data_IF_357325417377
#
_entry.id   IF_357325417377
#
_cell.length_a   1.000
_cell.length_b   1.000
_cell.length_c   1.000
_cell.angle_alpha   90.00
_cell.angle_beta   90.00
_cell.angle_gamma   90.00
#
_symmetry.space_group_name_H-M   'P 1'
#
loop_
_entity.id
_entity.type
_entity.pdbx_description
1 polymer ?
#
# COMPACT_ATOMS: atom_id res chain seq x y z
N UNK A 1 -37.05 -48.70 -8.44
CA UNK A 1 -36.56 -48.34 -7.49
C UNK A 1 -35.54 -46.90 -7.43
N UNK A 2 -35.77 -45.96 -6.77
CA UNK A 2 -34.72 -44.47 -6.27
C UNK A 2 -33.88 -45.22 -5.54
N UNK A 3 -32.87 -45.11 -6.09
CA UNK A 3 -31.92 -45.47 -4.71
C UNK A 3 -31.55 -43.62 -4.80
N UNK A 4 -31.91 -43.42 -3.05
CA UNK A 4 -31.44 -42.06 -2.34
C UNK A 4 -30.32 -42.44 -2.17
N UNK A 5 -29.40 -41.46 -3.05
CA UNK A 5 -28.42 -41.24 -2.37
C UNK A 5 -28.57 -39.91 -1.68
N UNK A 6 -28.28 -40.08 -0.54
CA UNK A 6 -27.63 -39.92 0.99
C UNK A 6 -26.22 -38.85 0.86
N UNK A 7 -26.13 -37.81 -0.65
CA UNK A 7 -24.83 -37.08 -0.27
C UNK A 7 -25.59 -35.85 0.66
N UNK A 8 -24.86 -35.76 2.06
CA UNK A 8 -24.51 -34.17 2.44
C UNK A 8 -23.92 -33.23 1.23
N UNK A 9 -24.58 -32.39 1.18
CA UNK A 9 -24.24 -31.27 0.40
C UNK A 9 -23.16 -30.49 1.06
N UNK A 10 -22.06 -30.85 0.89
CA UNK A 10 -21.05 -30.19 1.25
C UNK A 10 -21.38 -28.62 0.70
N UNK A 11 -21.77 -27.67 0.98
CA UNK A 11 -21.83 -26.28 0.62
C UNK A 11 -21.00 -26.15 -0.20
N UNK A 12 -20.87 -25.76 -1.59
CA UNK A 12 -19.90 -24.70 -2.38
C UNK A 12 -19.56 -23.33 -1.82
N UNK A 13 -17.99 -24.24 -1.24
CA UNK A 13 -17.73 -22.75 -0.45
C UNK A 13 -16.04 -22.50 -1.08
N UNK A 14 -15.64 -21.85 -0.62
CA UNK A 14 -14.20 -20.92 -1.38
C UNK A 14 -13.15 -22.32 -1.79
N UNK A 15 -12.90 -22.71 -0.27
CA UNK A 15 -12.01 -23.77 -0.31
C UNK A 15 -12.26 -25.22 -1.47
N UNK A 16 -13.57 -25.30 -1.72
CA UNK A 16 -14.15 -26.32 -2.21
C UNK A 16 -13.80 -25.80 -3.80
N UNK A 17 -14.30 -24.71 -4.14
CA UNK A 17 -14.14 -24.37 -5.60
C UNK A 17 -12.63 -23.78 -5.97
N UNK A 18 -11.60 -24.11 -4.86
CA UNK A 18 -10.28 -23.82 -5.32
C UNK A 18 -9.61 -24.98 -5.92
N UNK A 19 -10.29 -25.88 -5.17
CA UNK A 19 -9.81 -27.43 -5.72
C UNK A 19 -10.16 -27.68 -6.93
N UNK A 20 -11.24 -27.38 -7.45
CA UNK A 20 -11.59 -27.63 -8.62
C UNK A 20 -10.57 -27.15 -9.99
N UNK A 21 -10.46 -27.87 -10.81
CA UNK A 21 -10.45 -27.53 -12.42
C UNK A 21 -11.03 -26.42 -12.88
N UNK A 22 -10.56 -25.73 -14.18
CA UNK A 22 -11.20 -24.89 -14.49
C UNK A 22 -12.60 -25.04 -15.38
N UNK A 23 -12.38 -26.45 -15.70
CA UNK A 23 -13.64 -27.06 -16.52
C UNK A 23 -15.09 -26.77 -15.67
N UNK A 24 -14.91 -27.34 -14.45
CA UNK A 24 -15.64 -27.92 -13.23
C UNK A 24 -16.12 -25.88 -12.91
N UNK A 25 -15.35 -25.42 -12.41
CA UNK A 25 -16.09 -24.01 -12.22
C UNK A 25 -16.35 -23.41 -13.66
N UNK A 26 -16.29 -23.66 -14.76
CA UNK A 26 -17.20 -23.12 -16.00
C UNK A 26 -18.26 -24.02 -16.06
N UNK A 27 -18.91 -25.18 -15.25
CA UNK A 27 -19.90 -25.58 -15.41
C UNK A 27 -20.88 -25.01 -14.29
N UNK A 28 -20.18 -24.65 -13.14
CA UNK A 28 -21.12 -23.92 -11.96
C UNK A 28 -21.00 -22.65 -12.39
N UNK A 29 -20.39 -21.55 -13.53
CA UNK A 29 -20.58 -20.68 -13.76
C UNK A 29 -21.58 -20.65 -14.62
N UNK A 30 -22.10 -21.49 -15.53
CA UNK A 30 -23.09 -21.51 -16.20
C UNK A 30 -24.42 -21.98 -15.77
N UNK A 31 -24.30 -22.50 -14.29
CA UNK A 31 -25.43 -23.17 -14.23
C UNK A 31 -26.46 -22.01 -13.32
N UNK A 32 -24.97 -20.73 -12.57
CA UNK A 32 -25.09 -19.44 -11.64
C UNK A 32 -25.40 -18.72 -12.95
N UNK A 33 -25.76 -18.81 -14.10
CA UNK A 33 -25.42 -17.75 -15.25
C UNK A 33 -24.43 -16.26 -14.83
N UNK A 34 -23.11 -16.98 -15.03
CA UNK A 34 -22.45 -15.86 -14.60
C UNK A 34 -21.85 -15.44 -15.62
N UNK A 35 -22.34 -14.19 -16.22
CA UNK A 35 -21.32 -13.59 -17.37
C UNK A 35 -20.23 -13.32 -17.34
N UNK A 36 -19.52 -13.24 -18.73
CA UNK A 36 -18.36 -13.29 -19.40
C UNK A 36 -17.16 -14.40 -18.38
N UNK A 37 -17.98 -15.27 -17.93
CA UNK A 37 -16.87 -16.47 -17.19
C UNK A 37 -15.80 -16.44 -17.57
N UNK A 38 -15.62 -16.73 -18.80
CA UNK A 38 -14.32 -17.25 -19.65
C UNK A 38 -13.23 -16.48 -19.66
N UNK A 39 -13.57 -14.78 -19.21
CA UNK A 39 -12.55 -13.85 -19.31
C UNK A 39 -12.10 -13.31 -17.30
N UNK A 40 -12.52 -14.39 -16.88
CA UNK A 40 -12.21 -14.46 -15.32
C UNK A 40 -11.00 -14.88 -14.91
N UNK A 41 -9.72 -14.29 -14.00
CA UNK A 41 -8.88 -15.26 -13.83
C UNK A 41 -9.90 -16.53 -12.69
N UNK A 42 -9.27 -17.35 -12.20
CA UNK A 42 -9.24 -18.60 -11.73
C UNK A 42 -10.80 -17.88 -10.09
N UNK A 43 -9.18 -16.83 -9.28
CA UNK A 43 -10.00 -16.45 -8.15
C UNK A 43 -11.68 -15.45 -8.75
N UNK A 44 -11.61 -14.52 -9.73
CA UNK A 44 -12.70 -13.94 -10.08
C UNK A 44 -14.23 -15.02 -10.29
N UNK A 45 -13.44 -15.91 -11.14
CA UNK A 45 -14.72 -16.69 -11.14
C UNK A 45 -15.13 -17.24 -10.05
N UNK A 46 -14.28 -17.54 -9.08
CA UNK A 46 -15.10 -18.38 -8.01
C UNK A 46 -15.77 -16.86 -7.25
N UNK A 47 -15.39 -16.04 -7.22
CA UNK A 47 -16.13 -14.85 -6.20
C UNK A 47 -17.46 -14.74 -7.33
N UNK A 48 -17.39 -14.73 -8.30
CA UNK A 48 -18.59 -14.17 -9.40
C UNK A 48 -19.21 -15.57 -9.17
N UNK A 49 -18.88 -17.17 -8.88
CA UNK A 49 -20.16 -17.72 -8.92
C UNK A 49 -20.85 -17.66 -7.57
N UNK A 50 -19.56 -17.60 -6.20
CA UNK A 50 -20.50 -17.24 -4.78
C UNK A 50 -21.56 -16.33 -4.79
N UNK A 51 -20.88 -14.90 -5.65
CA UNK A 51 -22.13 -13.84 -5.87
C UNK A 51 -23.35 -14.10 -6.51
N UNK A 52 -23.36 -15.18 -7.36
CA UNK A 52 -24.55 -15.43 -8.49
C UNK A 52 -25.33 -16.70 -7.50
N UNK A 53 -24.67 -17.23 -6.91
CA UNK A 53 -25.30 -18.16 -5.78
C UNK A 53 -25.78 -17.57 -4.81
N UNK A 54 -25.64 -16.39 -4.05
CA UNK A 54 -26.09 -15.97 -2.99
C UNK A 54 -27.54 -14.93 -3.66
N UNK A 55 -26.76 -14.14 -4.85
CA UNK A 55 -28.38 -13.67 -5.50
C UNK A 55 -29.50 -14.68 -5.69
N UNK A 56 -29.14 -15.89 -6.68
CA UNK A 56 -30.06 -16.22 -7.08
C UNK A 56 -31.11 -17.71 -5.25
N UNK A 57 -30.19 -17.26 -4.29
CA UNK A 57 -31.32 -17.33 -3.21
C UNK A 57 -31.97 -16.34 -2.27
N UNK A 58 -31.46 -15.13 -3.03
CA UNK A 58 -32.37 -14.18 -2.51
C UNK A 58 -31.56 -13.06 -1.32
N UNK A 59 -30.36 -13.51 -1.50
CA UNK A 59 -29.25 -12.88 -0.71
C UNK A 59 -28.69 -11.72 -1.46
N UNK A 60 -27.60 -11.09 -0.85
CA UNK A 60 -26.37 -10.60 -1.34
C UNK A 60 -25.29 -10.90 -1.10
N UNK A 61 -24.48 -10.92 -1.68
CA UNK A 61 -22.77 -11.20 -1.87
C UNK A 61 -22.06 -9.85 -1.62
N UNK A 62 -21.32 -9.69 -0.64
CA UNK A 62 -20.72 -8.42 -0.33
C UNK A 62 -19.76 -8.53 0.95
N UNK A 63 -18.43 -7.38 0.83
CA UNK A 63 -17.80 -7.52 1.23
C UNK A 63 -17.38 -6.52 1.73
N UNK A 64 -15.72 -5.96 3.20
CA UNK A 64 -16.25 -4.99 3.55
C UNK A 64 -14.92 -5.61 4.37
N UNK A 65 -13.89 -3.94 4.61
CA UNK A 65 -12.93 -4.08 5.93
C UNK A 65 -13.37 -4.14 7.27
N UNK A 66 -12.97 -4.99 7.70
CA UNK A 66 -13.47 -5.18 9.31
C UNK A 66 -12.64 -4.18 10.68
N UNK A 67 -14.03 -3.40 10.81
CA UNK A 67 -13.56 -2.72 12.25
C UNK A 67 -14.43 -2.98 13.57
N UNK A 68 -13.91 -3.91 14.22
CA UNK A 68 -14.09 -4.37 15.47
C UNK A 68 -14.86 -2.82 17.01
N UNK A 69 -15.53 -3.02 17.14
CA UNK A 69 -16.25 -2.17 18.67
C UNK A 69 -15.52 -3.00 19.44
N UNK A 70 -14.59 -2.46 20.20
CA UNK A 70 -13.77 -2.83 21.13
C UNK A 70 -14.63 -3.16 22.34
N UNK A 71 -15.94 -2.31 22.91
CA UNK A 71 -16.25 -2.55 23.93
C UNK A 71 -17.39 -3.29 23.85
N UNK A 72 -17.43 -3.67 22.71
CA UNK A 72 -19.19 -4.55 22.51
C UNK A 72 -18.86 -5.57 21.76
N UNK A 73 -17.50 -6.06 21.66
CA UNK A 73 -16.72 -7.11 20.66
C UNK A 73 -17.95 -7.99 19.30
N UNK A 74 -18.68 -6.87 18.91
CA UNK A 74 -19.42 -6.91 17.51
C UNK A 74 -17.97 -6.07 16.52
N UNK A 75 -18.28 -6.17 15.39
CA UNK A 75 -17.92 -5.24 14.21
C UNK A 75 -18.97 -4.63 12.76
N UNK A 76 -18.06 -4.10 12.28
CA UNK A 76 -18.47 -3.70 10.70
C UNK A 76 -17.31 -3.67 9.56
N UNK A 77 -18.04 -4.96 8.71
CA UNK A 77 -17.75 -4.56 7.67
C UNK A 77 -17.91 -3.17 6.51
N UNK A 78 -16.58 -2.44 6.85
CA UNK A 78 -16.76 -0.99 5.89
C UNK A 78 -16.18 -1.74 4.41
N UNK A 79 -17.36 -0.97 3.68
CA UNK A 79 -17.14 -1.48 2.25
C UNK A 79 -16.75 -0.12 1.31
N UNK A 80 -16.53 0.52 1.87
CA UNK A 80 -16.29 2.15 1.39
C UNK A 80 -15.40 3.03 2.06
N UNK A 81 -14.01 3.08 0.97
CA UNK A 81 -13.12 3.90 2.01
C UNK A 81 -12.73 3.33 3.18
N UNK A 82 -13.13 2.37 4.03
CA UNK A 82 -12.71 2.15 5.32
C UNK A 82 -13.42 3.03 6.19
N UNK A 83 -14.46 4.07 6.09
CA UNK A 83 -14.97 4.63 6.76
C UNK A 83 -16.56 4.25 7.37
N UNK A 84 -17.29 4.97 8.32
CA UNK A 84 -18.34 4.52 8.23
C UNK A 84 -19.35 5.29 7.21
N UNK A 85 -20.20 4.07 7.11
CA UNK A 85 -21.05 4.26 6.17
C UNK A 85 -22.89 3.42 6.60
N UNK A 86 -23.43 4.20 5.17
CA UNK A 86 -24.78 3.83 5.21
C UNK A 86 -25.16 1.84 4.78
N UNK A 87 -24.14 1.75 4.52
CA UNK A 87 -23.97 0.99 3.88
C UNK A 87 -23.24 -0.65 4.53
N UNK A 88 -22.36 0.05 5.63
CA UNK A 88 -21.47 -1.17 6.82
C UNK A 88 -22.49 -2.10 6.89
N UNK A 89 -22.01 -3.17 6.90
CA UNK A 89 -22.86 -4.62 7.40
C UNK A 89 -22.17 -5.35 8.46
N UNK A 90 -23.13 -5.47 9.28
CA UNK A 90 -23.08 -5.80 10.77
C UNK A 90 -22.28 -7.32 10.74
N UNK A 91 -21.40 -7.41 11.95
CA UNK A 91 -20.45 -8.66 11.93
C UNK A 91 -20.88 -9.04 13.17
N UNK A 92 -21.27 -10.67 13.56
CA UNK A 92 -21.57 -10.50 15.33
C UNK A 92 -20.39 -11.18 15.71
N UNK A 93 -20.18 -10.85 17.23
CA UNK A 93 -19.20 -11.49 18.16
C UNK A 93 -19.03 -13.10 18.00
N UNK A 94 -20.06 -13.71 17.69
CA UNK A 94 -20.31 -14.79 17.46
C UNK A 94 -19.02 -15.47 16.41
N UNK A 95 -19.43 -14.79 15.13
CA UNK A 95 -18.65 -14.92 13.73
C UNK A 95 -17.21 -14.53 13.90
N UNK A 96 -16.56 -13.55 14.15
CA UNK A 96 -15.64 -12.81 14.83
C UNK A 96 -14.68 -13.90 15.23
N UNK A 97 -15.23 -14.48 16.69
CA UNK A 97 -14.56 -15.23 17.84
C UNK A 97 -14.65 -16.73 16.83
N UNK A 98 -15.34 -16.85 15.94
CA UNK A 98 -15.26 -18.65 15.41
C UNK A 98 -13.68 -18.37 14.12
N UNK A 99 -14.04 -17.20 13.61
CA UNK A 99 -12.83 -17.57 12.37
C UNK A 99 -11.76 -16.58 12.47
N UNK A 100 -11.71 -15.76 13.86
CA UNK A 100 -10.29 -15.70 15.04
C UNK A 100 -10.10 -14.28 13.73
N UNK A 101 -11.32 -13.64 13.82
CA UNK A 101 -11.34 -12.21 12.82
C UNK A 101 -10.39 -11.35 13.67
N UNK A 102 -10.06 -9.99 12.91
CA UNK A 102 -9.58 -9.17 13.74
C UNK A 102 -9.18 -7.91 12.73
N UNK A 103 -9.11 -6.86 13.23
CA UNK A 103 -9.30 -5.34 12.62
C UNK A 103 -8.55 -5.72 11.44
N UNK A 104 -8.86 -4.78 10.09
CA UNK A 104 -8.28 -4.68 8.95
C UNK A 104 -8.65 -6.03 8.31
N UNK A 105 -8.81 -7.44 8.52
CA UNK A 105 -9.83 -8.15 8.15
C UNK A 105 -10.45 -7.78 6.86
N UNK A 106 -10.73 -8.70 5.50
CA UNK A 106 -11.38 -8.22 4.29
C UNK A 106 -12.45 -9.58 4.36
N UNK A 107 -13.48 -9.54 5.20
CA UNK A 107 -14.30 -10.39 4.79
C UNK A 107 -15.74 -9.96 3.75
N UNK A 108 -15.51 -11.52 3.01
CA UNK A 108 -16.42 -11.77 2.02
C UNK A 108 -17.67 -12.68 2.48
N UNK A 109 -18.90 -12.43 2.09
CA UNK A 109 -20.31 -13.52 2.31
C UNK A 109 -21.43 -12.89 2.00
N UNK A 110 -22.25 -14.25 2.55
CA UNK A 110 -23.36 -13.47 2.36
C UNK A 110 -24.08 -12.60 3.24
N UNK A 111 -25.19 -11.76 2.88
CA UNK A 111 -25.85 -10.31 3.10
C UNK A 111 -26.95 -10.46 3.27
N UNK A 112 -27.76 -10.09 4.19
CA UNK A 112 -29.31 -10.02 4.28
C UNK A 112 -29.40 -8.51 4.48
N UNK A 113 -30.45 -8.13 3.95
CA UNK A 113 -30.86 -6.69 4.29
C UNK A 113 -31.11 -6.36 5.34
N UNK A 114 -31.15 -4.84 6.25
CA UNK A 114 -32.05 -4.94 7.32
C UNK A 114 -33.31 -5.09 7.28
N UNK A 115 -33.93 -5.34 8.52
CA UNK A 115 -34.68 -5.29 8.85
C UNK A 115 -35.91 -4.31 9.04
N UNK A 116 -37.46 -4.03 9.16
CA UNK A 116 -38.11 -2.52 9.56
C UNK A 116 -36.86 -1.95 11.18
N UNK A 117 -36.58 -2.33 11.61
CA UNK A 117 -36.15 -1.90 13.07
C UNK A 117 -34.69 -1.67 12.88
N UNK A 118 -33.65 -2.57 11.71
CA UNK A 118 -32.31 -2.41 11.74
C UNK A 118 -31.80 -1.09 10.44
N UNK A 119 -30.50 -0.40 10.90
CA UNK A 119 -29.88 0.18 10.12
C UNK A 119 -29.05 -0.35 9.08
N UNK A 120 -28.34 -0.86 9.34
CA UNK A 120 -27.40 -2.06 8.91
C UNK A 120 -27.63 -3.48 8.01
N UNK A 121 -26.55 -3.77 7.20
CA UNK A 121 -26.97 -5.17 6.35
C UNK A 121 -26.40 -6.05 7.51
N UNK A 122 -26.80 -7.26 7.55
CA UNK A 122 -26.71 -8.34 8.36
C UNK A 122 -25.95 -9.07 8.08
N UNK A 123 -24.28 -9.81 8.15
CA UNK A 123 -23.70 -10.49 7.75
C UNK A 123 -24.53 -12.15 8.16
N UNK A 124 -24.77 -13.00 7.40
CA UNK A 124 -25.34 -14.14 7.79
C UNK A 124 -24.20 -15.14 7.66
N UNK A 125 -23.31 -15.42 6.47
CA UNK A 125 -22.21 -16.43 6.20
C UNK A 125 -20.68 -15.59 5.73
N UNK A 126 -19.81 -16.16 6.74
CA UNK A 126 -18.43 -15.75 6.17
C UNK A 126 -18.14 -16.65 5.13
N UNK A 127 -17.68 -16.18 3.79
CA UNK A 127 -17.16 -16.94 2.48
C UNK A 127 -16.00 -17.49 2.30
N UNK A 128 -15.36 -16.04 2.87
CA UNK A 128 -13.83 -15.82 2.65
C UNK A 128 -13.62 -14.82 3.74
N UNK A 129 -11.77 -14.87 4.07
CA UNK A 129 -11.41 -13.75 4.58
C UNK A 129 -10.18 -13.89 4.38
N UNK A 130 -10.06 -12.03 3.73
CA UNK A 130 -8.46 -11.97 2.55
C UNK A 130 -8.40 -12.90 1.26
N UNK A 131 -9.47 -13.08 0.75
CA UNK A 131 -10.05 -13.75 -0.24
C UNK A 131 -9.18 -15.04 -0.75
N UNK A 132 -9.19 -15.99 0.88
CA UNK A 132 -8.90 -17.27 1.08
C UNK A 132 -9.55 -17.79 2.05
N UNK A 133 -9.70 -19.10 2.46
CA UNK A 133 -10.73 -20.03 3.16
C UNK A 133 -10.50 -19.25 4.58
N UNK A 134 -11.97 -18.86 5.48
CA UNK A 134 -12.20 -18.79 6.30
C UNK A 134 -11.62 -19.88 7.76
N UNK A 135 -11.84 -20.89 7.55
CA UNK A 135 -10.27 -21.85 8.01
C UNK A 135 -9.03 -21.31 8.12
N UNK A 136 -8.62 -21.33 7.22
CA UNK A 136 -7.07 -21.42 6.98
C UNK A 136 -7.04 -19.90 7.59
N UNK A 137 -7.59 -19.14 7.82
CA UNK A 137 -7.52 -17.75 8.08
C UNK A 137 -7.16 -18.07 9.76
N UNK A 138 -7.50 -18.87 10.07
CA UNK A 138 -7.23 -19.08 11.94
C UNK A 138 -5.71 -19.64 12.09
N UNK A 139 -5.44 -20.16 11.19
CA UNK A 139 -3.99 -20.71 11.33
C UNK A 139 -2.39 -19.65 11.02
N UNK A 140 -2.82 -18.52 10.91
CA UNK A 140 -2.22 -17.46 10.19
C UNK A 140 -1.33 -16.80 11.37
N UNK A 141 0.04 -16.98 11.73
CA UNK A 141 1.04 -16.54 12.60
C UNK A 141 0.90 -15.00 12.59
N UNK A 142 0.40 -14.16 13.87
CA UNK A 142 0.11 -13.07 13.94
C UNK A 142 1.17 -11.50 13.55
N UNK A 143 1.16 -10.59 12.77
CA UNK A 143 2.12 -9.72 11.98
C UNK A 143 3.47 -9.58 13.45
N UNK A 144 3.09 -8.99 15.04
CA UNK A 144 4.25 -9.11 15.66
C UNK A 144 4.95 -10.06 15.94
N UNK A 145 4.47 -11.72 15.62
CA UNK A 145 5.31 -12.52 15.91
C UNK A 145 6.09 -12.84 14.70
N UNK A 146 5.68 -12.33 13.87
CA UNK A 146 6.16 -12.66 12.05
C UNK A 146 7.92 -11.78 12.58
N UNK A 147 8.77 -12.94 11.59
CA UNK A 147 9.97 -12.29 11.78
C UNK A 147 10.86 -11.22 11.17
N UNK A 148 11.31 -10.03 11.32
CA UNK A 148 11.89 -8.95 10.62
C UNK A 148 12.93 -9.49 9.86
N UNK A 149 13.27 -8.62 8.61
CA UNK A 149 14.52 -8.75 8.18
C UNK A 149 14.70 -7.57 7.46
N UNK A 150 15.88 -6.88 6.81
CA UNK A 150 16.12 -5.79 5.73
C UNK A 150 15.74 -6.38 4.67
N UNK A 151 14.88 -5.35 3.95
CA UNK A 151 14.57 -5.33 2.65
C UNK A 151 16.21 -6.08 2.04
N UNK A 152 15.60 -7.39 1.23
CA UNK A 152 16.28 -7.71 0.03
C UNK A 152 16.58 -8.21 -1.04
N UNK A 153 14.93 -8.10 -1.41
CA UNK A 153 14.05 -8.08 -3.18
C UNK A 153 14.26 -6.55 -3.57
N UNK A 154 15.14 -6.16 -4.55
CA UNK A 154 14.13 -5.02 -4.94
C UNK A 154 13.68 -4.96 -5.46
N UNK A 155 12.48 -3.55 -5.07
CA UNK A 155 11.26 -3.82 -6.11
C UNK A 155 11.52 -2.76 -7.52
N UNK A 156 11.57 -3.40 -8.54
CA UNK A 156 11.98 -2.44 -9.54
C UNK A 156 10.73 -1.48 -10.24
N UNK A 157 11.24 -0.30 -10.65
CA UNK A 157 10.22 0.92 -10.42
C UNK A 157 10.24 1.33 -11.88
N UNK A 158 11.14 0.96 -12.91
CA UNK A 158 11.58 1.28 -13.86
C UNK A 158 10.59 0.61 -14.91
N UNK A 159 9.64 1.38 -15.67
CA UNK A 159 8.54 0.80 -16.78
C UNK A 159 9.09 1.26 -17.78
N UNK A 160 9.46 2.76 -18.21
CA UNK A 160 9.18 3.02 -19.85
C UNK A 160 10.84 4.25 -20.05
N UNK A 161 10.91 4.42 -20.76
CA UNK A 161 11.90 5.58 -21.17
C UNK A 161 11.17 6.83 -20.97
N UNK A 162 10.02 6.80 -20.51
CA UNK A 162 9.53 8.59 -20.34
C UNK A 162 9.57 8.87 -18.92
N UNK A 163 9.55 7.85 -18.09
CA UNK A 163 9.52 7.85 -16.82
C UNK A 163 10.91 7.90 -15.71
N UNK A 164 11.54 9.13 -15.84
CA UNK A 164 12.71 9.32 -15.74
C UNK A 164 12.87 9.27 -14.07
N UNK A 165 11.79 9.79 -13.24
CA UNK A 165 11.64 9.68 -11.91
C UNK A 165 11.77 8.32 -11.18
N UNK A 166 11.13 7.05 -11.61
CA UNK A 166 11.50 6.50 -11.66
C UNK A 166 12.71 5.39 -11.56
N UNK A 167 13.05 5.46 -12.99
CA UNK A 167 14.57 5.40 -12.98
C UNK A 167 15.45 5.92 -12.05
N UNK A 168 15.63 7.23 -11.74
CA UNK A 168 16.52 7.50 -11.30
C UNK A 168 16.21 7.24 -9.78
N UNK A 169 15.00 6.88 -9.00
CA UNK A 169 14.55 5.94 -7.95
C UNK A 169 15.76 4.82 -7.78
N UNK A 170 15.52 3.99 -8.88
CA UNK A 170 15.81 2.88 -8.71
C UNK A 170 17.63 2.83 -8.89
N UNK A 171 18.28 3.88 -9.45
CA UNK A 171 20.00 4.27 -9.20
C UNK A 171 20.06 4.69 -7.99
N UNK A 172 19.39 5.69 -6.95
CA UNK A 172 19.86 6.66 -6.28
C UNK A 172 19.43 6.34 -4.92
N UNK A 173 18.11 5.31 -5.28
CA UNK A 173 16.88 5.46 -4.07
C UNK A 173 16.17 4.07 -4.35
N UNK A 174 16.87 3.09 -4.32
CA UNK A 174 16.52 1.69 -4.69
C UNK A 174 15.21 1.76 -3.24
N UNK A 175 14.60 0.68 -4.04
CA UNK A 175 13.46 0.46 -2.83
C UNK A 175 13.34 -0.99 -2.92
N UNK A 176 13.04 -1.52 -2.05
CA UNK A 176 13.28 -3.06 -1.72
C UNK A 176 11.27 -3.21 -0.78
N UNK A 177 11.60 -4.54 -1.21
CA UNK A 177 10.32 -4.85 -0.59
C UNK A 177 10.49 -5.18 1.16
N UNK A 178 9.53 -4.40 1.80
CA UNK A 178 10.01 -4.39 3.38
C UNK A 178 10.16 -2.63 3.45
N UNK A 179 10.90 -2.05 2.40
CA UNK A 179 11.66 -0.54 2.94
C UNK A 179 10.53 0.72 3.77
N UNK A 180 10.94 1.28 4.54
CA UNK A 180 10.55 2.19 5.13
C UNK A 180 11.40 3.38 4.41
N UNK A 181 10.25 3.85 3.51
CA UNK A 181 11.13 5.28 2.62
C UNK A 181 10.42 6.54 2.77
N UNK A 182 11.03 7.82 3.44
CA UNK A 182 10.52 8.90 3.46
C UNK A 182 11.00 9.51 1.78
N UNK A 183 9.68 10.27 1.09
CA UNK A 183 9.94 10.81 0.02
C UNK A 183 9.91 12.56 0.49
N UNK A 184 11.17 12.80 0.59
CA UNK A 184 10.70 14.55 1.65
C UNK A 184 10.45 15.92 0.30
N UNK A 185 9.18 16.12 0.55
CA UNK A 185 9.01 17.29 -0.56
C UNK A 185 8.59 18.78 -0.39
N UNK A 186 9.58 19.62 -1.22
CA UNK A 186 9.08 21.05 -0.80
C UNK A 186 7.58 21.08 -1.40
N UNK A 187 6.59 22.19 -1.10
CA UNK A 187 5.72 22.92 -1.54
C UNK A 187 5.90 22.94 -3.32
N UNK A 188 4.95 22.09 -4.44
CA UNK A 188 5.00 22.25 -5.65
C UNK A 188 6.28 22.06 -6.14
N UNK A 189 7.03 20.83 -5.56
CA UNK A 189 7.87 19.89 -6.05
C UNK A 189 7.86 18.94 -7.08
N UNK A 190 6.05 18.24 -7.52
CA UNK A 190 5.85 17.74 -8.35
C UNK A 190 5.74 16.11 -7.30
N UNK A 191 5.21 16.53 -5.74
CA UNK A 191 4.94 15.00 -5.48
C UNK A 191 4.07 14.63 -6.12
N UNK A 192 2.77 14.39 -6.06
CA UNK A 192 1.54 14.13 -6.57
C UNK A 192 2.01 13.51 -7.74
N UNK A 193 2.61 13.80 -8.80
CA UNK A 193 3.23 13.21 -10.08
C UNK A 193 3.70 11.80 -9.32
N UNK A 194 5.01 12.05 -8.82
CA UNK A 194 6.26 10.94 -8.57
C UNK A 194 5.18 10.04 -7.92
N UNK A 195 4.56 10.17 -6.93
CA UNK A 195 3.83 9.13 -6.20
C UNK A 195 2.76 8.38 -7.24
N UNK A 196 2.14 8.98 -8.35
CA UNK A 196 1.29 8.32 -9.37
C UNK A 196 2.34 7.72 -10.34
N UNK A 197 3.34 8.28 -10.40
CA UNK A 197 4.46 7.23 -11.41
C UNK A 197 5.13 6.03 -10.45
N UNK A 198 5.52 6.17 -9.21
CA UNK A 198 5.60 5.14 -8.51
C UNK A 198 4.37 4.02 -8.08
N UNK A 199 3.30 3.93 -7.89
CA UNK A 199 2.18 3.31 -8.08
C UNK A 199 1.76 2.59 -8.88
N UNK A 200 1.83 3.53 -10.37
CA UNK A 200 1.76 2.64 -11.86
C UNK A 200 3.09 1.39 -12.38
N UNK A 201 3.98 2.24 -11.73
CA UNK A 201 5.44 1.42 -11.72
C UNK A 201 5.13 -0.03 -10.57
N UNK A 202 4.63 -0.09 -9.48
CA UNK A 202 4.49 -1.10 -8.88
C UNK A 202 3.16 -1.86 -9.95
N UNK A 203 2.23 -1.74 -9.79
CA UNK A 203 0.92 -2.11 -10.39
C UNK A 203 1.51 -2.98 -11.61
N UNK A 204 2.37 -2.24 -12.28
CA UNK A 204 2.98 -2.81 -13.97
C UNK A 204 3.76 -3.91 -13.53
N UNK A 205 5.02 -3.84 -13.07
CA UNK A 205 5.74 -4.57 -12.59
C UNK A 205 5.86 -5.74 -11.53
N UNK A 206 4.88 -5.34 -10.27
CA UNK A 206 4.58 -6.59 -9.71
C UNK A 206 3.37 -6.58 -9.57
N UNK A 207 2.43 -7.23 -10.33
CA UNK A 207 1.12 -6.95 -10.42
C UNK A 207 0.60 -7.94 -9.02
N UNK A 208 1.31 -8.69 -8.55
CA UNK A 208 0.87 -9.72 -7.49
C UNK A 208 1.08 -8.74 -5.70
N UNK A 209 1.61 -7.88 -5.68
CA UNK A 209 1.63 -6.74 -4.81
C UNK A 209 0.70 -5.91 -4.81
N UNK A 210 0.13 -6.07 -3.02
CA UNK A 210 -1.13 -5.11 -2.88
C UNK A 210 -1.03 -4.07 -2.89
N UNK A 211 -1.33 -2.76 -3.30
CA UNK A 211 -1.34 -1.32 -3.31
C UNK A 211 -2.26 -0.23 -2.88
N UNK A 212 -2.14 -0.06 -1.46
CA UNK A 212 -2.69 1.20 -1.11
C UNK A 212 -2.48 2.24 -1.07
N UNK A 213 -2.90 3.42 -1.13
CA UNK A 213 -2.55 4.47 -1.10
C UNK A 213 -3.50 5.31 -0.47
N UNK A 214 -2.73 5.82 0.75
CA UNK A 214 -3.30 6.52 1.26
C UNK A 214 -3.01 7.89 1.55
N UNK A 215 -4.19 8.82 1.25
CA UNK A 215 -4.24 9.89 1.51
C UNK A 215 -4.75 10.88 2.99
N UNK A 216 -4.27 11.73 3.43
CA UNK A 216 -4.90 12.50 4.60
C UNK A 216 -4.60 13.39 4.58
N UNK A 217 -5.74 14.08 4.94
CA UNK A 217 -5.71 15.94 4.98
C UNK A 217 -5.49 16.08 3.82
N UNK A 218 -6.15 15.52 2.64
CA UNK A 218 -5.72 16.26 0.96
C UNK A 218 -6.71 16.19 0.32
N UNK A 219 -6.91 17.28 -0.88
CA UNK A 219 -8.07 17.87 -1.56
C UNK A 219 -8.71 16.96 -2.29
N UNK A 220 -9.72 16.53 -2.41
CA UNK A 220 -11.07 15.96 -3.10
C UNK A 220 -10.78 15.77 -4.26
N UNK A 221 -10.09 17.16 -4.73
CA UNK A 221 -9.85 16.80 -6.71
C UNK A 221 -8.66 15.99 -6.79
N UNK A 222 -7.50 16.08 -5.76
CA UNK A 222 -6.45 15.52 -5.87
C UNK A 222 -6.51 13.77 -5.57
N UNK A 223 -7.62 13.50 -4.61
CA UNK A 223 -7.59 12.06 -4.34
C UNK A 223 -8.75 11.91 -6.11
N UNK A 224 -9.87 12.65 -6.37
CA UNK A 224 -10.19 12.08 -7.03
C UNK A 224 -9.31 11.67 -8.65
N UNK A 225 -8.14 12.68 -8.80
CA UNK A 225 -7.42 12.43 -10.03
C UNK A 225 -6.28 11.19 -9.39
N UNK A 226 -6.44 10.74 -8.33
CA UNK A 226 -5.45 9.37 -8.04
C UNK A 226 -6.05 8.34 -8.21
N UNK A 227 -7.20 8.21 -7.79
CA UNK A 227 -8.38 7.14 -7.97
C UNK A 227 -8.33 6.98 -9.76
N UNK A 228 -8.68 8.13 -10.31
CA UNK A 228 -8.65 7.74 -11.62
C UNK A 228 -7.53 7.00 -12.35
N UNK A 229 -6.35 7.60 -11.97
CA UNK A 229 -4.79 7.19 -12.55
C UNK A 229 -4.21 6.07 -11.89
N UNK A 230 -4.76 5.64 -11.35
CA UNK A 230 -3.91 4.87 -10.34
C UNK A 230 -4.70 3.03 -9.98
N UNK A 231 -4.40 1.75 -10.49
CA UNK A 231 -4.68 0.86 -10.31
C UNK A 231 -4.31 0.33 -9.22
N UNK A 232 -4.66 0.81 -7.65
CA UNK A 232 -4.49 0.44 -6.70
C UNK A 232 -5.76 0.55 -5.59
N UNK A 233 -5.87 0.26 -3.89
CA UNK A 233 -7.12 0.39 -3.16
C UNK A 233 -6.87 1.97 -2.87
N UNK A 234 -7.53 2.98 -3.01
CA UNK A 234 -7.21 4.71 -2.62
C UNK A 234 -7.94 4.10 -1.61
N UNK A 235 -7.40 4.92 -0.52
CA UNK A 235 -7.86 5.50 0.52
C UNK A 235 -7.51 6.19 1.09
N UNK A 236 -8.97 7.26 1.62
CA UNK A 236 -8.87 8.74 1.56
C UNK A 236 -9.60 9.17 2.94
N UNK A 237 -9.09 10.42 3.62
CA UNK A 237 -9.49 11.42 4.38
C UNK A 237 -9.17 12.98 4.35
N UNK A 238 -10.45 12.85 3.30
CA UNK A 238 -9.86 14.61 3.37
C UNK A 238 -10.11 15.66 4.01
N UNK A 239 -9.28 17.16 3.50
CA UNK A 239 -9.40 18.22 4.11
C UNK A 239 -10.46 18.88 5.14
N UNK A 240 -11.66 18.21 4.98
CA UNK A 240 -13.17 18.95 5.06
C UNK A 240 -13.25 17.79 6.30
N UNK A 241 -12.68 16.72 6.83
CA UNK A 241 -12.67 15.84 7.57
C UNK A 241 -12.53 16.12 9.06
N UNK A 242 -13.14 15.43 10.28
CA UNK A 242 -12.48 15.50 11.47
C UNK A 242 -10.73 14.87 11.57
N UNK A 243 -10.05 15.48 12.21
CA UNK A 243 -8.83 14.43 12.84
C UNK A 243 -9.45 13.49 13.56
N UNK A 244 -9.41 12.83 13.91
CA UNK A 244 -10.29 11.45 14.44
C UNK A 244 -10.60 11.16 12.96
N UNK A 245 -11.14 10.83 11.64
CA UNK A 245 -11.21 10.34 10.91
C UNK A 245 -10.20 9.97 10.34
N UNK A 246 -9.37 11.10 10.25
CA UNK A 246 -7.78 10.89 9.81
C UNK A 246 -6.92 9.46 9.93
N UNK A 247 -7.20 9.47 11.34
CA UNK A 247 -6.35 8.81 12.05
C UNK A 247 -7.08 7.20 12.08
N UNK A 248 -8.40 7.29 12.53
CA UNK A 248 -9.22 6.07 12.11
C UNK A 248 -8.53 5.34 10.64
N UNK A 249 -8.99 5.75 10.09
CA UNK A 249 -8.91 5.57 8.46
C UNK A 249 -7.28 4.92 8.49
N UNK A 250 -6.28 5.92 8.66
CA UNK A 250 -4.57 5.61 8.65
C UNK A 250 -4.60 4.09 9.62
N UNK A 251 -5.08 4.19 10.87
CA UNK A 251 -5.00 2.75 11.48
C UNK A 251 -5.41 1.80 11.01
N UNK A 252 -6.62 2.00 10.43
CA UNK A 252 -7.41 0.76 9.44
C UNK A 252 -6.54 0.00 8.12
N UNK A 253 -6.12 1.21 7.91
CA UNK A 253 -5.28 0.78 6.77
C UNK A 253 -3.89 0.08 7.03
N UNK A 254 -3.08 0.53 8.02
CA UNK A 254 -2.30 -0.22 8.56
C UNK A 254 -2.54 -2.09 9.06
N UNK A 255 -3.54 -1.87 9.86
CA UNK A 255 -4.40 -3.29 10.14
C UNK A 255 -4.73 -4.06 9.16
N UNK A 256 -5.15 -3.54 7.75
CA UNK A 256 -5.53 -3.85 6.68
C UNK A 256 -4.16 -4.49 5.93
N UNK A 257 -3.41 -3.79 6.04
CA UNK A 257 -1.77 -4.43 5.25
C UNK A 257 -1.01 -5.24 6.55
N UNK A 258 -1.08 -5.37 7.45
CA UNK A 258 -0.64 -6.34 8.76
C UNK A 258 -1.59 -7.83 8.66
N UNK A 259 -2.97 -7.42 8.13
CA UNK A 259 -3.44 -8.79 7.51
C UNK A 259 -3.25 -9.17 6.68
N UNK A 260 -2.78 -8.73 5.30
CA UNK A 260 -2.38 -8.87 3.95
C UNK A 260 -1.26 -9.89 4.04
N UNK A 261 0.01 -9.53 5.06
CA UNK A 261 1.52 -9.80 5.32
C UNK A 261 1.22 -11.14 5.63
N UNK A 262 0.25 -11.10 7.23
CA UNK A 262 -0.24 -12.42 7.55
C UNK A 262 -0.44 -13.71 6.72
N UNK A 263 -1.14 -13.25 5.51
CA UNK A 263 -1.04 -13.96 4.64
C UNK A 263 -0.09 -14.20 3.53
N UNK A 264 1.00 -13.79 3.63
CA UNK A 264 2.37 -13.89 3.11
C UNK A 264 2.37 -13.22 1.46
N UNK A 265 1.86 -11.82 1.65
CA UNK A 265 1.67 -11.19 0.48
C UNK A 265 2.37 -9.97 0.69
N UNK A 266 2.79 -9.37 -0.33
CA UNK A 266 4.05 -8.10 -0.70
C UNK A 266 2.67 -7.05 -0.21
N UNK A 267 3.14 -6.28 -0.01
CA UNK A 267 2.32 -5.16 0.73
C UNK A 267 2.74 -3.78 0.63
N UNK A 268 2.51 -2.68 -0.22
CA UNK A 268 2.94 -1.12 -0.27
C UNK A 268 2.10 -0.74 0.06
N UNK A 269 1.87 0.53 1.17
CA UNK A 269 1.53 1.77 1.20
C UNK A 269 1.87 2.82 0.52
N UNK A 270 1.30 3.42 -0.10
CA UNK A 270 1.78 4.97 -0.58
C UNK A 270 1.32 5.74 0.16
N UNK A 271 1.62 6.60 1.03
CA UNK A 271 1.14 7.92 1.94
C UNK A 271 1.60 9.14 1.88
N UNK A 272 0.73 9.58 1.56
CA UNK A 272 0.57 11.38 1.73
C UNK A 272 -0.72 12.16 2.41
N UNK A 273 0.14 12.40 4.13
CA UNK A 273 1.32 12.51 4.34
C UNK A 273 1.59 11.71 5.60
N UNK A 274 2.88 11.44 6.03
CA UNK A 274 3.16 11.33 7.37
C UNK A 274 3.12 12.52 8.47
N UNK A 275 3.11 13.78 7.10
CA UNK A 275 3.26 14.96 7.97
C UNK A 275 1.93 15.57 8.77
N UNK A 276 0.94 15.27 7.64
CA UNK A 276 -0.44 15.49 7.86
C UNK A 276 -1.24 14.64 9.20
N UNK A 277 -1.17 13.41 9.18
CA UNK A 277 -0.95 12.20 10.10
C UNK A 277 -0.66 12.63 11.53
N UNK A 278 0.61 12.97 11.29
CA UNK A 278 1.30 12.96 12.79
C UNK A 278 0.55 14.38 13.53
N UNK A 279 -0.08 15.45 12.54
CA UNK A 279 -0.46 16.45 12.97
C UNK A 279 -1.95 16.34 13.11
N UNK A 280 -2.85 15.33 12.85
CA UNK A 280 -3.90 15.13 13.37
C UNK A 280 -3.61 14.21 14.53
N UNK A 281 -3.03 13.55 14.75
CA UNK A 281 -2.35 12.90 16.74
C UNK A 281 -2.47 13.78 17.03
N UNK A 282 -2.04 15.12 17.25
CA UNK A 282 -1.14 16.09 17.68
C UNK A 282 -2.51 17.31 18.40
N UNK A 283 -3.20 16.88 17.46
CA UNK A 283 -5.06 17.35 17.54
C UNK A 283 -5.79 16.63 18.78
N UNK A 284 -5.61 15.30 18.28
CA UNK A 284 -6.66 14.94 18.97
C UNK A 284 -6.03 14.21 20.57
N UNK A 285 -4.39 13.87 20.65
CA UNK A 285 -4.29 12.97 22.10
C UNK A 285 -4.46 14.07 23.28
N UNK A 286 -4.60 13.68 24.22
CA UNK A 286 -4.63 14.41 25.34
C UNK A 286 -2.95 15.13 25.73
N UNK A 287 -3.23 16.62 25.74
CA UNK A 287 -1.97 16.78 25.92
C UNK A 287 -0.94 16.12 27.45
N UNK A 288 0.37 15.94 26.97
CA UNK A 288 1.55 15.21 27.96
C UNK A 288 1.91 16.30 28.91
N UNK A 289 1.35 17.98 28.85
CA UNK A 289 2.04 18.68 29.23
C UNK A 289 3.48 19.37 28.80
N UNK A 290 4.22 18.49 28.08
CA UNK A 290 5.55 19.11 27.50
C UNK A 290 5.07 19.80 25.83
N UNK A 291 5.67 20.10 25.50
CA UNK A 291 5.38 21.04 24.17
C UNK A 291 7.23 21.14 23.42
N UNK A 292 7.23 20.48 22.44
CA UNK A 292 8.16 20.69 21.55
C UNK A 292 8.09 22.27 20.46
N UNK A 293 9.46 22.12 20.12
CA UNK A 293 9.34 23.16 19.25
C UNK A 293 8.48 23.63 17.86
N UNK A 294 7.41 24.00 17.54
CA UNK A 294 6.45 24.34 16.72
C UNK A 294 5.18 24.02 17.08
N UNK A 295 5.11 23.60 18.77
CA UNK A 295 3.52 23.28 19.00
C UNK A 295 3.25 22.02 19.00
N UNK A 296 4.10 20.96 19.02
CA UNK A 296 3.79 19.65 18.66
C UNK A 296 4.01 18.85 20.22
N UNK A 297 3.23 18.27 20.45
CA UNK A 297 3.38 17.30 21.81
C UNK A 297 4.39 15.85 21.31
N UNK A 298 5.52 15.68 22.30
CA UNK A 298 5.95 14.39 21.90
C UNK A 298 5.62 13.01 21.99
N UNK A 299 4.08 13.25 22.33
CA UNK A 299 3.00 11.79 22.52
C UNK A 299 2.18 11.62 21.20
N UNK A 300 2.21 12.98 20.56
CA UNK A 300 1.55 12.93 18.66
C UNK A 300 2.39 11.46 18.10
N UNK A 301 3.74 11.53 18.48
CA UNK A 301 4.72 10.78 17.54
C UNK A 301 4.89 9.57 17.78
N UNK A 302 3.77 8.91 18.58
CA UNK A 302 4.27 7.51 19.39
C UNK A 302 3.14 6.78 18.07
N UNK A 303 2.39 6.62 17.77
CA UNK A 303 1.50 6.04 16.96
C UNK A 303 1.76 5.77 15.65
N UNK A 304 2.26 7.65 14.48
CA UNK A 304 2.62 7.51 13.87
C UNK A 304 4.02 6.75 13.56
N UNK A 305 5.04 6.53 14.32
CA UNK A 305 6.28 6.08 14.55
C UNK A 305 6.00 4.84 14.46
N UNK A 306 4.75 4.21 15.14
CA UNK A 306 4.52 2.98 14.82
C UNK A 306 3.76 2.24 13.88
N UNK A 307 3.46 3.17 13.14
CA UNK A 307 2.55 2.92 11.90
C UNK A 307 3.75 2.96 10.86
N UNK A 308 4.61 3.90 10.63
CA UNK A 308 5.78 3.82 9.29
C UNK A 308 6.55 2.93 10.38
N UNK A 309 7.15 2.91 11.84
CA UNK A 309 7.85 1.81 12.10
C UNK A 309 7.64 -0.02 11.53
N UNK A 310 6.06 -0.24 11.34
CA UNK A 310 5.69 -1.26 10.80
C UNK A 310 6.26 -2.43 9.69
N UNK A 311 6.57 -1.63 8.72
CA UNK A 311 7.29 -1.86 7.61
C UNK A 311 8.64 -2.57 7.65
N UNK A 312 8.50 -3.69 7.16
CA UNK A 312 9.59 -4.52 7.28
C UNK A 312 9.00 -5.93 6.20
N UNK A 313 10.48 -6.35 5.81
CA UNK A 313 10.49 -7.49 5.38
C UNK A 313 10.30 -8.42 5.96
N UNK A 314 9.61 -9.87 5.44
CA UNK A 314 9.23 -11.33 6.50
C UNK A 314 10.26 -12.07 6.32
N UNK A 315 10.65 -12.92 7.17
CA UNK A 315 11.18 -14.43 6.80
C UNK A 315 10.21 -15.25 6.18
N UNK A 316 9.43 -15.49 6.70
CA UNK A 316 7.90 -16.48 6.39
C UNK A 316 7.56 -15.95 5.51
N UNK A 317 7.59 -15.09 4.57
CA UNK A 317 7.16 -14.50 3.71
C UNK A 317 6.29 -13.43 3.57
N UNK A 318 6.25 -12.92 2.39
CA UNK A 318 5.81 -11.17 2.22
C UNK A 318 6.37 -9.95 2.69
N UNK A 319 5.93 -9.30 2.65
CA UNK A 319 6.52 -8.15 3.24
C UNK A 319 5.33 -6.80 3.27
N UNK A 320 5.63 -5.44 4.34
CA UNK A 320 4.91 -4.58 4.61
C UNK A 320 5.96 -3.49 4.14
N UNK A 321 6.12 -2.46 2.76
CA UNK A 321 6.76 -1.02 2.18
C UNK A 321 6.02 0.00 2.32
N UNK A 322 6.58 0.29 3.49
CA UNK A 322 5.94 2.00 3.46
C UNK A 322 6.58 3.01 2.35
N UNK A 323 6.08 3.97 1.83
CA UNK A 323 6.72 5.18 1.05
C UNK A 323 5.88 6.32 1.40
N UNK A 324 6.00 7.43 2.44
CA UNK A 324 5.43 8.40 2.99
C UNK A 324 5.96 9.11 2.60
N UNK A 325 5.19 10.52 1.97
CA UNK A 325 5.71 11.63 2.22
C UNK A 325 5.77 12.79 3.27
N UNK A 326 7.05 13.00 3.07
CA UNK A 326 7.51 14.15 4.28
C UNK A 326 7.33 15.15 3.61
N UNK A 327 6.29 16.95 4.64
CA UNK A 327 6.71 18.08 3.87
C UNK A 327 7.82 18.78 4.78
N UNK A 328 8.46 20.02 4.31
CA UNK A 328 9.67 20.49 4.31
C UNK A 328 9.04 21.77 3.88
N UNK A 329 9.74 22.38 4.26
CA UNK A 329 9.36 24.17 3.36
C UNK A 329 8.33 24.74 3.56
N UNK A 330 7.85 24.13 4.17
CA UNK A 330 6.03 24.89 4.32
C UNK A 330 6.00 26.23 5.38
N UNK A 331 7.05 26.42 5.66
CA UNK A 331 7.41 27.82 6.36
C UNK A 331 6.39 28.08 8.20
N UNK A 332 6.23 26.05 8.86
CA UNK A 332 5.42 25.82 9.65
C UNK A 332 6.92 24.78 10.14
N UNK A 333 7.29 25.63 11.26
CA UNK A 333 8.19 24.95 12.26
C UNK A 333 7.56 23.49 12.70
N UNK A 334 6.49 23.07 13.16
CA UNK A 334 5.66 22.02 13.19
C UNK A 334 6.23 20.74 12.22
N UNK A 335 6.11 20.90 10.80
CA UNK A 335 6.48 20.44 10.20
C UNK A 335 7.93 20.04 9.99
N UNK A 336 9.07 21.18 10.13
CA UNK A 336 10.81 20.51 10.45
C UNK A 336 10.78 19.53 11.33
N UNK A 337 10.17 19.90 13.01
CA UNK A 337 10.00 18.98 13.84
C UNK A 337 9.66 17.80 13.37
N UNK A 338 8.46 17.62 12.76
CA UNK A 338 7.83 16.07 12.37
C UNK A 338 9.05 15.50 11.48
N UNK A 339 9.55 16.20 10.12
CA UNK A 339 10.23 15.38 9.64
C UNK A 339 11.29 15.27 10.42
N UNK A 340 12.07 15.45 10.79
CA UNK A 340 13.51 15.61 11.88
C UNK A 340 13.42 13.96 12.55
N UNK A 341 12.02 13.71 13.37
CA UNK A 341 11.87 12.93 14.10
C UNK A 341 11.30 11.22 13.33
N UNK A 342 10.59 11.49 12.16
CA UNK A 342 10.82 10.42 11.06
C UNK A 342 11.84 10.12 10.32
N UNK A 343 13.11 11.42 10.04
CA UNK A 343 13.69 10.93 9.21
C UNK A 343 15.11 9.80 9.84
N UNK A 344 14.95 9.03 11.50
CA UNK A 344 15.93 8.77 12.00
C UNK A 344 14.92 7.22 12.35
N UNK A 345 13.48 6.74 11.46
CA UNK A 345 12.85 6.20 11.70
C UNK A 345 13.06 5.27 10.27
N UNK A 346 13.23 5.96 8.88
CA UNK A 346 12.93 5.50 7.62
C UNK A 346 14.34 4.93 7.51
N UNK A 347 14.66 4.24 6.24
CA UNK A 347 16.14 3.46 6.13
C UNK A 347 16.13 3.67 4.69
N UNK A 348 15.13 4.76 4.21
CA UNK A 348 15.41 4.88 2.58
C UNK A 348 14.78 6.60 2.74
N UNK A 349 15.73 7.46 2.03
CA UNK A 349 14.89 8.97 1.37
C UNK A 349 15.00 9.19 -0.08
N UNK A 350 13.95 9.54 -0.66
CA UNK A 350 14.17 10.41 -1.40
C UNK A 350 13.74 12.33 -1.50
N UNK A 351 14.40 13.13 -1.75
CA UNK A 351 14.73 14.22 -1.93
C UNK A 351 13.94 14.86 -3.10
N UNK A 352 13.03 15.25 -2.85
CA UNK A 352 12.47 16.64 -4.44
C UNK A 352 13.50 18.07 -3.78
N UNK A 353 13.94 18.62 -4.39
CA UNK A 353 14.54 19.79 -4.62
C UNK A 353 13.64 21.14 -5.11
N UNK A 354 12.98 22.10 -4.11
CA UNK A 354 12.36 23.29 -4.71
C UNK A 354 13.29 24.41 -5.86
N UNK A 355 14.35 23.96 -6.04
CA UNK A 355 15.03 25.64 -6.91
C UNK A 355 15.15 24.57 -7.69
N UNK A 356 15.58 23.17 -8.14
CA UNK A 356 15.10 22.53 -9.38
C UNK A 356 13.82 22.28 -10.09
N UNK A 357 12.62 22.84 -9.24
CA UNK A 357 11.21 22.60 -9.79
C UNK A 357 10.71 23.91 -10.12
N UNK A 358 11.61 25.35 -9.46
CA UNK A 358 11.43 26.43 -9.70
C UNK A 358 12.15 26.98 -11.02
N UNK A 359 13.07 26.23 -11.74
CA UNK A 359 13.86 26.04 -12.61
C UNK A 359 13.52 25.46 -14.03
N UNK A 360 12.18 25.14 -13.84
CA UNK A 360 10.98 23.86 -14.57
C UNK A 360 12.29 22.47 -14.79
N UNK A 361 13.18 21.58 -13.60
CA UNK A 361 13.55 20.92 -14.10
C UNK A 361 13.08 19.88 -13.47
N UNK A 362 12.23 18.98 -14.22
CA UNK A 362 11.49 18.06 -13.79
C UNK A 362 12.13 16.45 -14.26
N UNK A 363 12.03 15.56 -13.37
CA UNK A 363 11.70 15.46 -11.72
C UNK A 363 12.54 16.04 -11.41
N UNK A 364 12.33 16.75 -10.37
CA UNK A 364 13.09 17.60 -9.30
C UNK A 364 13.63 16.88 -8.11
N UNK A 365 14.50 16.12 -8.23
CA UNK A 365 15.02 15.18 -7.32
C UNK A 365 16.50 15.47 -6.61
N UNK A 366 16.72 16.24 -5.95
CA UNK A 366 17.96 16.05 -5.48
C UNK A 366 18.90 14.89 -4.77
N UNK A 367 19.68 14.77 -6.44
CA UNK A 367 20.22 13.20 -6.49
C UNK A 367 21.13 12.80 -5.35
N UNK A 368 21.68 14.18 -4.43
CA UNK A 368 22.49 13.57 -3.32
C UNK A 368 21.92 13.44 -2.19
N UNK A 369 21.33 14.20 -2.31
CA UNK A 369 20.61 13.57 -0.21
C UNK A 369 19.61 12.44 -0.55
N UNK A 370 19.20 12.09 -1.94
CA UNK A 370 18.70 11.10 -2.11
C UNK A 370 19.54 9.73 -1.89
N UNK A 371 18.88 8.82 -0.70
CA UNK A 371 19.69 7.43 -0.74
C UNK A 371 19.05 6.00 0.20
N UNK A 372 19.31 5.00 -0.01
CA UNK A 372 18.57 3.72 0.85
C UNK A 372 20.01 3.55 1.59
N UNK A 373 19.35 3.19 3.06
CA UNK A 373 20.53 2.16 3.24
C UNK A 373 20.41 0.60 3.25
N UNK A 374 21.63 0.39 3.17
CA UNK A 374 22.00 -0.97 3.19
C UNK A 374 21.43 -1.25 1.33
N UNK A 375 21.89 -0.57 0.36
CA UNK A 375 21.71 -0.50 -0.55
C UNK A 375 22.57 -1.82 -1.50
N UNK A 376 23.28 -2.18 -1.17
CA UNK A 376 24.17 -3.12 -1.44
C UNK A 376 23.52 -4.81 -1.58
N UNK A 377 22.15 -4.49 -0.69
CA UNK A 377 20.96 -5.71 -0.55
C UNK A 377 20.46 -6.13 -1.67
N UNK A 378 20.02 -4.35 -2.33
CA UNK A 378 19.30 -4.35 -3.38
C UNK A 378 19.89 -4.57 -4.44
N UNK A 379 21.39 -3.28 -4.90
CA UNK A 379 22.35 -3.40 -6.45
C UNK A 379 22.53 -4.77 -6.37
N UNK A 380 23.05 -4.80 -7.62
CA UNK A 380 24.27 -6.08 -7.92
C UNK A 380 25.44 -4.90 -8.18
N UNK A 381 26.39 -5.91 -7.45
CA UNK A 381 28.05 -5.68 -7.23
C UNK A 381 28.33 -3.99 -7.97
N UNK A 382 28.21 -5.25 -9.64
CA UNK A 382 28.99 -4.38 -10.42
C UNK A 382 28.05 -2.97 -10.81
N UNK A 383 26.57 -2.84 -10.63
CA UNK A 383 26.29 -1.57 -10.89
C UNK A 383 26.71 -0.73 -9.58
N UNK A 384 26.47 -1.27 -8.47
CA UNK A 384 27.11 -0.31 -7.13
C UNK A 384 28.26 0.55 -7.32
N UNK A 385 29.08 -0.14 -7.63
CA UNK A 385 30.57 0.67 -8.08
C UNK A 385 30.30 1.73 -8.96
N UNK A 386 29.56 1.64 -9.71
CA UNK A 386 29.40 2.45 -10.93
C UNK A 386 28.77 4.05 -10.20
N UNK A 387 27.54 3.21 -9.16
CA UNK A 387 26.83 4.52 -8.67
C UNK A 387 27.78 5.00 -7.79
N UNK A 388 28.26 4.46 -7.07
CA UNK A 388 29.47 5.25 -6.21
C UNK A 388 30.01 6.24 -6.71
N UNK A 389 31.32 5.44 -7.89
CA UNK A 389 31.79 6.53 -9.08
C UNK A 389 30.85 8.04 -9.08
N UNK A 390 29.47 7.68 -9.60
CA UNK A 390 29.02 8.39 -10.38
C UNK A 390 28.98 9.54 -9.12
N UNK A 391 27.93 9.00 -7.76
CA UNK A 391 28.25 9.43 -6.85
C UNK A 391 29.24 10.60 -5.67
N UNK A 392 30.70 10.00 -6.71
CA UNK A 392 31.76 10.65 -5.89
C UNK A 392 31.82 11.76 -6.80
N UNK A 393 31.67 11.77 -7.74
CA UNK A 393 31.72 13.23 -8.87
C UNK A 393 30.61 14.18 -8.90
N UNK A 394 29.51 13.49 -8.25
CA UNK A 394 28.65 14.46 -8.09
C UNK A 394 28.64 15.75 -7.64
N UNK A 395 28.23 17.32 -8.08
CA UNK A 395 28.66 18.39 -7.71
C UNK A 395 27.17 19.03 -7.35
N UNK A 396 27.09 20.11 -5.97
CA UNK A 396 25.56 20.61 -6.33
C UNK A 396 24.82 21.80 -7.16
N UNK A 397 25.66 21.73 -8.22
CA UNK A 397 25.59 22.33 -9.47
C UNK A 397 24.50 21.87 -10.47
N UNK A 398 23.14 22.93 -10.30
CA UNK A 398 21.75 21.92 -11.45
C UNK A 398 22.28 21.77 -12.94
N UNK A 399 23.40 22.00 -13.09
CA UNK A 399 24.27 21.73 -14.71
C UNK A 399 24.44 20.56 -14.72
N UNK A 400 24.93 19.64 -13.23
CA UNK A 400 24.85 18.35 -12.88
C UNK A 400 23.98 17.72 -13.29
N UNK A 401 22.86 18.40 -12.60
CA UNK A 401 21.31 17.07 -12.74
C UNK A 401 21.04 17.62 -14.25
N UNK A 402 20.73 18.14 -14.83
CA UNK A 402 20.54 18.22 -15.85
C UNK A 402 20.87 17.07 -16.95
N UNK A 403 22.99 17.54 -16.47
CA UNK A 403 23.49 16.88 -17.62
C UNK A 403 23.67 14.98 -17.58
N UNK A 404 23.11 14.64 -16.06
CA UNK A 404 22.68 13.48 -15.59
C UNK A 404 21.03 12.61 -15.95
N UNK A 405 20.55 13.67 -16.17
CA UNK A 405 19.60 13.53 -16.43
C UNK A 405 19.24 13.28 -18.13
N UNK A 406 19.83 14.26 -19.04
CA UNK A 406 20.08 14.06 -20.18
C UNK A 406 20.72 12.97 -20.52
N UNK A 407 22.16 12.66 -19.73
CA UNK A 407 22.41 11.28 -20.11
C UNK A 407 21.51 9.76 -19.90
N UNK A 408 21.00 9.99 -19.01
CA UNK A 408 19.43 8.76 -19.23
C UNK A 408 18.63 8.79 -19.67
N UNK A 409 18.13 10.19 -20.02
CA UNK A 409 17.29 9.78 -21.40
C UNK A 409 17.91 9.90 -22.86
N UNK A 410 19.05 9.56 -22.90
CA UNK A 410 19.53 9.05 -23.87
C UNK A 410 19.57 7.15 -24.39
N UNK A 411 19.52 7.10 -22.97
CA UNK A 411 19.22 5.14 -22.74
C UNK A 411 17.91 4.95 -22.97
N UNK A 412 17.60 3.69 -23.02
CA UNK A 412 16.61 3.46 -23.04
C UNK A 412 15.82 2.42 -21.61
N UNK A 413 17.36 1.85 -21.38
CA UNK A 413 17.18 1.26 -19.48
C UNK A 413 17.85 1.93 -18.81
N UNK A 414 17.89 1.79 -17.56
CA UNK A 414 18.69 1.75 -16.50
C UNK A 414 20.35 0.83 -16.86
N UNK A 415 19.95 -0.35 -17.10
CA UNK A 415 20.55 -1.58 -17.50
C UNK A 415 21.94 -0.61 -19.10
N UNK A 416 21.28 -0.31 -20.02
CA UNK A 416 21.64 0.33 -20.48
C UNK A 416 22.41 1.25 -20.15
N UNK A 417 21.92 2.05 -19.58
CA UNK A 417 23.02 3.32 -18.79
C UNK A 417 24.17 2.68 -18.17
N UNK A 418 24.01 1.83 -17.32
CA UNK A 418 25.64 1.64 -16.90
C UNK A 418 26.16 0.99 -17.74
N UNK A 419 25.82 0.20 -19.51
CA UNK A 419 26.54 -0.19 -20.07
C UNK A 419 27.31 0.75 -20.90
N UNK A 420 27.05 1.94 -20.99
CA UNK A 420 27.51 2.98 -21.42
C UNK A 420 28.37 4.14 -20.57
N UNK A 421 28.32 3.95 -19.47
CA UNK A 421 28.55 4.51 -18.11
C UNK A 421 30.49 3.59 -18.28
N UNK A 422 30.49 1.97 -18.09
CA UNK A 422 31.22 1.47 -18.52
C UNK A 422 31.78 1.55 -19.50
N UNK A 423 31.69 1.74 -21.03
CA UNK A 423 32.67 2.20 -21.84
C UNK A 423 33.47 3.69 -22.00
N UNK A 424 32.59 4.81 -20.98
CA UNK A 424 32.97 6.26 -20.67
C UNK A 424 33.97 6.10 -19.82
N UNK A 425 34.10 5.00 -18.51
CA UNK A 425 35.53 4.13 -17.49
C UNK A 425 36.51 4.17 -18.25
N UNK A 426 36.19 3.05 -18.76
CA UNK A 426 37.59 2.81 -19.64
C UNK A 426 37.96 3.50 -20.97
N UNK A 427 37.24 4.37 -21.54
CA UNK A 427 37.97 5.10 -22.19
C UNK A 427 38.97 6.23 -21.41
N UNK A 428 37.85 6.65 -20.20
CA UNK A 428 39.44 7.46 -19.54
C UNK A 428 40.31 7.19 -18.92
N UNK A 429 40.53 5.76 -18.66
CA UNK A 429 41.46 4.92 -17.68
C UNK A 429 42.28 4.75 -18.64
N UNK A 430 42.46 4.75 -20.17
CA UNK A 430 43.13 4.75 -21.30
C UNK A 430 44.32 5.72 -21.96
N UNK A 431 43.29 7.04 -21.46
CA UNK A 431 44.01 8.38 -21.56
C UNK A 431 44.68 8.56 -20.23
#
# INVERSE_FOLDING_TARGET
LKILKSGVEMGLNISSLENMKLKELYEHAREYKVSYYSKLSKKELIFAILKARAEQEGYFFMEGVLEIIQSEGFGFLRPINYSPSSEDIYISASQIRRFDLRNGDKVSGKVRPPKENERYFGLLQVEAVNGDDPESAKERVHFPGLTPLYPDRHMNLETSTKHISTRIMDLLAPVGFGQRGLIVAPPKAGKTMLLKEIANSITTNHPDAELIVLLIDERPEEVTDIERSVAGDVVSSTFDEVPENHIKVAELVLERAMRLVEHKRDVVILMDSITRLARAYNLVIPPSGRTLSGGIDPAAFHRPKRFFGAARNIEEGGSLTILATALVDTGSRMDDVIYEEFKGTGNMELHLDRQLAERRIFPAIDIRRSGTRKEELLIPKDHLDKLWAIRKSMTDSPDFVEKFMRKLKQTKSNEEFFANLAEEMKAKRSH
#
